data_IF_818983404160
#
_entry.id   IF_818983404160
#
_cell.length_a   1.000
_cell.length_b   1.000
_cell.length_c   1.000
_cell.angle_alpha   90.00
_cell.angle_beta   90.00
_cell.angle_gamma   90.00
#
_symmetry.space_group_name_H-M   'P 1'
#
loop_
_entity.id
_entity.type
_entity.pdbx_description
1 polymer ?
#
# COMPACT_ATOMS: atom_id res chain seq x y z
N UNK A 1 -26.43 11.56 -21.06
CA UNK A 1 -26.22 10.06 -19.99
C UNK A 1 -24.70 9.73 -19.70
N UNK A 2 -23.75 9.79 -20.57
CA UNK A 2 -22.21 9.72 -20.29
C UNK A 2 -21.57 10.13 -19.14
N UNK A 3 -22.03 11.30 -18.51
CA UNK A 3 -21.84 12.34 -17.45
C UNK A 3 -22.45 11.90 -16.32
N UNK A 4 -23.59 11.61 -16.22
CA UNK A 4 -24.48 10.87 -15.01
C UNK A 4 -23.94 9.81 -14.48
N UNK A 5 -23.76 8.63 -15.82
CA UNK A 5 -23.37 7.79 -15.77
C UNK A 5 -21.48 7.24 -14.69
N UNK A 6 -20.91 8.40 -15.36
CA UNK A 6 -19.53 8.60 -14.64
C UNK A 6 -19.39 9.34 -13.50
N UNK A 7 -20.54 9.92 -12.90
CA UNK A 7 -20.93 10.47 -11.37
C UNK A 7 -20.96 9.45 -10.49
N UNK A 8 -21.85 8.89 -11.18
CA UNK A 8 -22.30 7.14 -10.15
C UNK A 8 -21.37 6.38 -10.49
N UNK A 9 -20.41 6.22 -10.94
CA UNK A 9 -19.23 5.23 -11.03
C UNK A 9 -18.35 5.64 -10.26
N UNK A 10 -18.30 6.92 -10.31
CA UNK A 10 -17.28 7.71 -9.14
C UNK A 10 -18.11 7.55 -8.05
N UNK A 11 -18.64 7.98 -7.68
CA UNK A 11 -19.10 7.57 -6.61
C UNK A 11 -19.53 6.00 -5.21
N UNK A 12 -20.03 5.53 -6.63
CA UNK A 12 -19.41 3.28 -6.26
C UNK A 12 -18.35 3.63 -5.86
N UNK A 13 -17.24 3.80 -6.70
CA UNK A 13 -15.71 3.47 -6.25
C UNK A 13 -15.72 3.92 -5.12
N UNK A 14 -15.65 5.31 -5.33
CA UNK A 14 -15.31 5.84 -3.90
C UNK A 14 -15.97 5.46 -2.83
N UNK A 15 -16.90 5.14 -2.85
CA UNK A 15 -17.53 3.96 -1.38
C UNK A 15 -17.20 3.40 -1.19
N UNK A 16 -16.84 2.22 -2.22
CA UNK A 16 -16.06 0.61 -2.46
C UNK A 16 -14.43 1.00 -1.72
N UNK A 17 -13.88 2.37 -1.56
CA UNK A 17 -12.83 2.98 -1.36
C UNK A 17 -12.54 3.09 -0.36
N UNK A 18 -13.78 4.16 0.30
CA UNK A 18 -13.61 4.03 2.00
C UNK A 18 -13.72 2.99 2.97
N UNK A 19 -14.43 1.81 2.14
CA UNK A 19 -14.88 0.45 2.76
C UNK A 19 -13.51 0.00 2.96
N UNK A 20 -12.35 -0.33 2.30
CA UNK A 20 -11.61 -1.48 2.09
C UNK A 20 -10.10 -0.76 1.42
N UNK A 21 -9.94 0.34 1.68
CA UNK A 21 -8.86 1.14 1.12
C UNK A 21 -8.47 2.30 1.54
N UNK A 22 -8.97 2.78 3.04
CA UNK A 22 -8.66 3.94 3.68
C UNK A 22 -8.68 5.41 2.77
N UNK A 23 -9.73 5.28 1.85
CA UNK A 23 -9.80 6.37 1.61
C UNK A 23 -10.92 6.61 2.47
N UNK A 24 -11.43 8.46 2.65
CA UNK A 24 -12.03 9.55 3.51
C UNK A 24 -12.88 10.35 2.22
N UNK A 25 -14.13 10.59 2.60
CA UNK A 25 -14.79 12.05 2.15
C UNK A 25 -13.74 13.18 3.60
N UNK A 26 -14.32 12.87 4.67
CA UNK A 26 -14.59 13.91 5.72
C UNK A 26 -13.12 13.50 6.77
N UNK A 27 -12.69 14.69 7.45
CA UNK A 27 -11.60 14.59 8.22
C UNK A 27 -12.63 13.85 9.57
N UNK A 28 -11.58 12.94 10.21
CA UNK A 28 -11.91 12.85 12.07
C UNK A 28 -12.04 13.61 12.27
N UNK A 29 -12.64 13.86 13.14
CA UNK A 29 -13.17 15.10 14.34
C UNK A 29 -11.46 14.82 15.28
N UNK A 30 -11.11 13.50 15.31
CA UNK A 30 -9.28 13.75 16.05
C UNK A 30 -8.51 13.48 14.57
N UNK A 31 -8.29 14.36 13.98
CA UNK A 31 -7.44 14.66 12.96
C UNK A 31 -6.31 15.28 13.75
N UNK A 32 -5.13 14.39 13.97
CA UNK A 32 -3.85 15.24 14.14
C UNK A 32 -2.96 15.73 13.17
N UNK A 33 -3.06 15.51 11.71
CA UNK A 33 -2.16 15.83 10.65
C UNK A 33 -2.58 15.72 9.41
N UNK A 34 -3.21 16.81 8.39
CA UNK A 34 -3.33 17.17 7.30
C UNK A 34 -2.65 17.37 6.23
N UNK A 35 -1.62 16.40 5.46
CA UNK A 35 -0.53 17.04 4.32
C UNK A 35 -1.19 16.64 2.80
N UNK A 36 -1.02 17.76 1.97
CA UNK A 36 -1.06 17.34 0.48
C UNK A 36 0.33 16.63 -0.01
N UNK A 37 -0.44 15.53 -0.90
CA UNK A 37 0.78 14.55 -0.87
C UNK A 37 2.17 14.56 -1.54
N UNK A 38 1.41 16.38 -2.40
CA UNK A 38 2.81 16.97 -2.79
C UNK A 38 3.68 17.25 -2.31
N UNK A 39 3.07 18.02 -1.26
CA UNK A 39 4.09 18.68 -0.10
C UNK A 39 5.16 17.29 0.28
N UNK A 40 4.62 16.14 0.63
CA UNK A 40 5.95 15.29 1.12
C UNK A 40 6.83 14.78 -0.07
N UNK A 41 6.91 15.56 -0.99
CA UNK A 41 8.48 15.62 -1.73
C UNK A 41 9.41 16.19 -1.55
N UNK A 42 9.28 17.08 -0.28
CA UNK A 42 10.37 18.07 0.94
C UNK A 42 10.50 17.21 1.85
N UNK A 43 11.67 16.72 1.93
CA UNK A 43 11.98 16.10 3.21
C UNK A 43 11.35 17.06 4.60
N UNK A 44 11.11 18.49 4.79
CA UNK A 44 10.71 18.96 5.89
C UNK A 44 9.38 18.35 6.03
N UNK A 45 8.74 18.19 5.29
CA UNK A 45 7.10 17.75 5.45
C UNK A 45 7.04 16.21 5.96
N UNK A 46 8.16 15.51 5.37
CA UNK A 46 8.33 14.39 5.40
C UNK A 46 8.41 13.94 7.28
N UNK A 47 10.27 14.83 7.16
CA UNK A 47 10.10 14.51 8.79
C UNK A 47 9.19 14.78 9.81
N UNK A 48 8.42 16.20 9.16
CA UNK A 48 6.65 16.46 10.42
C UNK A 48 5.71 14.91 10.30
N UNK A 49 5.57 14.54 9.22
CA UNK A 49 4.95 13.38 9.40
C UNK A 49 5.86 12.12 9.99
N UNK A 50 6.89 11.91 9.94
CA UNK A 50 7.81 10.36 10.31
C UNK A 50 7.81 11.19 11.96
N UNK A 51 7.76 12.35 12.98
CA UNK A 51 7.81 12.04 13.67
C UNK A 51 6.64 12.19 14.49
N UNK A 52 5.69 12.65 14.23
CA UNK A 52 3.98 12.98 14.59
C UNK A 52 3.69 11.58 14.79
N UNK A 53 3.65 10.47 13.75
CA UNK A 53 3.27 9.08 13.45
C UNK A 53 4.06 8.54 14.60
N UNK A 54 5.54 8.71 14.39
CA UNK A 54 6.28 8.14 15.40
C UNK A 54 6.14 8.37 16.71
N UNK A 55 5.42 9.38 17.28
CA UNK A 55 4.86 9.21 18.75
C UNK A 55 4.14 8.36 18.68
N UNK A 56 2.75 7.99 18.09
CA UNK A 56 1.84 6.97 18.16
C UNK A 56 2.13 5.69 18.10
N UNK A 57 3.01 5.09 17.40
CA UNK A 57 3.81 3.85 17.20
C UNK A 57 4.91 3.52 18.53
N UNK A 58 5.19 4.60 19.01
CA UNK A 58 6.72 4.85 20.05
C UNK A 58 7.99 4.11 19.24
N UNK A 59 8.14 4.87 18.09
CA UNK A 59 9.12 4.60 17.12
C UNK A 59 10.33 5.02 18.07
N UNK A 60 11.28 4.16 17.59
CA UNK A 60 13.09 4.76 18.56
C UNK A 60 13.57 5.39 17.94
N UNK A 61 13.03 5.41 16.32
CA UNK A 61 13.80 6.26 14.89
C UNK A 61 12.72 6.68 14.09
N UNK A 62 13.21 7.45 13.22
CA UNK A 62 11.88 7.82 11.92
C UNK A 62 11.65 6.33 10.58
N UNK A 63 12.92 5.32 10.83
CA UNK A 63 12.63 4.16 10.13
C UNK A 63 11.96 3.51 10.01
N UNK A 64 11.22 3.04 11.46
CA UNK A 64 10.09 2.13 11.69
C UNK A 64 8.58 3.26 11.03
N UNK A 65 8.69 4.13 11.26
CA UNK A 65 7.28 5.26 10.67
C UNK A 65 7.42 4.66 9.32
N UNK A 66 8.68 5.15 8.81
CA UNK A 66 8.74 5.40 7.56
C UNK A 66 8.18 3.98 6.28
N UNK A 67 8.99 3.18 6.73
CA UNK A 67 8.31 1.66 6.55
C UNK A 67 6.68 1.84 6.96
N UNK A 68 6.14 1.91 7.74
CA UNK A 68 5.07 1.63 7.95
C UNK A 68 4.11 2.59 6.90
N UNK A 69 4.48 3.47 6.82
CA UNK A 69 3.55 4.89 6.01
C UNK A 69 3.87 4.69 4.22
N UNK A 70 4.98 3.66 4.27
CA UNK A 70 4.77 2.89 2.86
C UNK A 70 4.26 1.77 2.55
N UNK A 71 3.77 0.92 3.87
CA UNK A 71 3.10 0.26 3.76
C UNK A 71 1.43 0.80 3.74
N UNK A 72 1.00 1.29 4.19
CA UNK A 72 0.01 2.20 3.86
C UNK A 72 -0.34 3.01 2.10
N UNK A 73 1.11 3.71 1.73
CA UNK A 73 1.11 3.83 0.83
C UNK A 73 0.99 2.72 -0.73
N UNK A 74 0.86 1.23 -0.06
CA UNK A 74 0.77 0.42 -0.63
C UNK A 74 -0.70 0.29 -0.59
N UNK A 75 -1.71 0.34 0.04
CA UNK A 75 -3.03 0.73 0.05
C UNK A 75 -3.49 1.61 -1.02
N UNK A 76 -2.71 2.39 -0.97
CA UNK A 76 -3.47 3.74 -2.49
C UNK A 76 -2.87 2.59 -3.64
N UNK A 77 -1.77 2.15 -3.69
CA UNK A 77 -1.75 1.31 -4.91
C UNK A 77 -2.68 0.34 -5.38
N UNK A 78 -3.31 -0.64 -4.37
CA UNK A 78 -4.24 -1.78 -4.40
C UNK A 78 -5.34 -0.84 -4.57
N UNK A 79 -5.80 0.08 -4.38
CA UNK A 79 -6.81 0.73 -4.42
C UNK A 79 -7.34 1.15 -6.03
N UNK A 80 -5.74 1.69 -6.52
CA UNK A 80 -5.76 2.17 -8.02
C UNK A 80 -5.99 1.00 -8.86
N UNK A 81 -5.43 -0.17 -8.64
CA UNK A 81 -5.45 -1.29 -9.11
C UNK A 81 -7.11 -1.93 -9.25
N UNK A 82 -7.48 -2.22 -8.23
CA UNK A 82 -8.30 -2.79 -7.96
C UNK A 82 -10.06 -1.85 -8.98
N UNK A 83 -9.54 -0.50 -8.72
CA UNK A 83 -10.44 0.34 -9.76
C UNK A 83 -10.56 0.07 -10.68
N UNK A 84 -8.73 -0.18 -11.48
CA UNK A 84 -8.93 -0.98 -13.19
C UNK A 84 -9.40 -1.81 -13.60
N UNK A 85 -9.32 -2.91 -12.39
CA UNK A 85 -9.73 -4.49 -12.61
C UNK A 85 -11.38 -4.32 -12.33
N UNK A 86 -12.06 -3.83 -11.73
CA UNK A 86 -13.41 -4.00 -11.27
C UNK A 86 -14.46 -3.31 -12.07
N UNK A 87 -13.64 -1.93 -11.89
CA UNK A 87 -14.57 -0.63 -12.65
C UNK A 87 -14.15 0.01 -14.11
N UNK A 88 -12.80 -0.36 -14.56
CA UNK A 88 -12.17 -0.05 -15.67
C UNK A 88 -11.87 1.68 -15.39
N UNK A 89 -11.64 2.04 -14.48
CA UNK A 89 -11.80 3.06 -14.15
C UNK A 89 -10.92 3.55 -13.36
N UNK A 90 -9.85 4.68 -12.97
CA UNK A 90 -9.05 5.32 -12.14
C UNK A 90 -9.50 6.76 -11.32
N UNK A 91 -8.85 6.65 -10.13
CA UNK A 91 -9.05 8.20 -9.62
C UNK A 91 -7.76 8.90 -10.21
N UNK A 92 -8.28 10.01 -10.29
CA UNK A 92 -6.44 11.07 -10.18
C UNK A 92 -5.84 10.71 -8.96
N UNK A 93 -5.16 9.83 -8.94
CA UNK A 93 -3.89 9.73 -7.74
C UNK A 93 -2.43 11.08 -7.85
N UNK A 94 -3.23 11.90 -8.60
CA UNK A 94 -1.64 12.73 -8.59
C UNK A 94 -1.46 13.63 -7.06
N UNK A 95 -0.18 13.78 -7.22
CA UNK A 95 0.29 14.39 -5.37
C UNK A 95 -0.92 15.96 -4.78
N UNK A 96 -1.35 16.52 -6.44
CA UNK A 96 -2.10 17.92 -6.19
C UNK A 96 -3.45 17.36 -5.72
N UNK A 97 -3.95 16.31 -6.29
CA UNK A 97 -5.61 15.95 -5.98
C UNK A 97 -5.44 15.24 -4.76
N UNK A 98 -4.66 14.73 -3.97
CA UNK A 98 -4.58 14.05 -2.70
C UNK A 98 -3.98 14.59 -1.44
N UNK A 99 -4.73 14.05 -0.45
CA UNK A 99 -4.44 14.46 1.13
C UNK A 99 -4.13 13.04 1.62
N UNK A 100 -3.30 13.35 2.61
CA UNK A 100 -2.37 12.24 3.35
C UNK A 100 -3.23 12.69 5.05
N UNK A 101 -3.99 12.06 5.84
CA UNK A 101 -4.14 11.93 7.47
C UNK A 101 -3.77 11.69 8.12
N UNK A 102 -3.32 12.03 8.93
CA UNK A 102 -3.29 11.08 10.44
C UNK A 102 -4.02 11.39 11.72
N UNK A 103 -4.61 10.36 12.14
CA UNK A 103 -6.15 10.60 13.21
C UNK A 103 -5.66 9.34 13.77
N UNK A 104 -6.54 9.35 15.28
CA UNK A 104 -6.58 8.36 15.93
C UNK A 104 -8.15 7.42 15.82
N UNK A 105 -7.84 6.12 15.42
CA UNK A 105 -9.19 5.16 15.62
C UNK A 105 -9.63 4.41 16.72
N UNK A 106 -10.04 4.53 17.63
CA UNK A 106 -9.80 4.03 18.93
C UNK A 106 -8.46 3.32 19.52
N UNK A 107 -7.41 4.89 19.54
CA UNK A 107 -6.65 5.03 20.29
C UNK A 107 -5.14 4.40 18.93
N UNK A 108 -6.06 3.94 18.18
CA UNK A 108 -4.25 3.49 16.86
C UNK A 108 -4.26 4.59 15.96
N UNK A 109 -3.65 4.99 15.25
CA UNK A 109 -2.65 5.91 14.66
C UNK A 109 -3.28 4.85 13.14
N UNK A 110 -3.87 5.83 12.56
CA UNK A 110 -4.42 5.52 10.93
C UNK A 110 -4.10 6.43 10.03
N UNK A 111 -3.79 6.05 8.75
CA UNK A 111 -3.82 7.19 7.35
C UNK A 111 -4.99 7.31 6.76
N UNK A 112 -5.39 7.86 6.61
CA UNK A 112 -7.08 8.43 5.71
C UNK A 112 -6.10 9.33 4.53
N UNK A 113 -6.51 8.29 3.00
CA UNK A 113 -6.35 9.60 1.65
C UNK A 113 -7.78 9.87 1.55
N UNK A 114 -7.90 11.36 1.17
CA UNK A 114 -8.41 12.43 0.83
C UNK A 114 -8.39 12.82 -0.77
N UNK A 115 -9.43 12.59 -1.51
CA UNK A 115 -9.25 13.05 -3.12
C UNK A 115 -9.93 14.51 -3.21
N UNK A 116 -9.40 15.55 -3.38
CA UNK A 116 -9.50 16.79 -3.91
C UNK A 116 -11.07 16.93 -4.85
N UNK A 117 -10.97 16.60 -5.61
CA UNK A 117 -11.29 15.90 -6.96
C UNK A 117 -11.97 14.25 -7.21
N UNK A 118 -12.78 13.73 -6.50
CA UNK A 118 -13.08 12.48 -6.61
C UNK A 118 -13.84 11.90 -8.33
N UNK A 119 -13.29 12.58 -9.06
CA UNK A 119 -13.60 11.97 -11.06
C UNK A 119 -12.67 10.93 -10.98
N UNK A 120 -13.36 9.86 -11.91
CA UNK A 120 -12.33 9.15 -12.35
C UNK A 120 -12.81 9.27 -13.83
N UNK A 121 -11.18 8.59 -14.17
CA UNK A 121 -10.86 8.12 -15.71
C UNK A 121 -11.09 7.33 -15.92
N UNK A 122 -12.22 7.27 -16.89
CA UNK A 122 -12.41 5.91 -18.12
C UNK A 122 -12.04 5.31 -18.72
N UNK A 123 -12.10 4.36 -19.08
CA UNK A 123 -11.41 3.47 -20.00
C UNK A 123 -12.16 4.75 -21.32
N UNK A 124 -10.80 4.93 -22.27
CA UNK A 124 -11.47 5.56 -23.65
C UNK A 124 -11.57 4.69 -24.48
N UNK A 125 -12.10 5.12 -25.86
CA UNK A 125 -12.09 4.28 -26.78
C UNK A 125 -10.92 3.60 -27.06
N UNK A 126 -10.80 2.71 -27.34
CA UNK A 126 -8.86 1.79 -28.04
C UNK A 126 -8.94 0.91 -26.90
N UNK A 127 -7.58 0.99 -26.68
CA UNK A 127 -6.75 0.46 -26.14
C UNK A 127 -6.14 0.79 -25.00
N UNK A 128 -7.58 -0.41 -23.99
CA UNK A 128 -7.49 -0.27 -22.28
C UNK A 128 -6.00 -1.05 -22.22
N UNK A 129 -4.87 -1.52 -22.51
CA UNK A 129 -3.60 -1.22 -21.97
C UNK A 129 -2.79 -0.79 -21.99
N UNK A 130 -2.85 0.31 -22.80
CA UNK A 130 -2.29 1.72 -23.02
C UNK A 130 -2.44 2.40 -21.89
N UNK A 131 -3.73 2.80 -21.96
CA UNK A 131 -4.63 3.53 -20.42
C UNK A 131 -4.00 3.23 -19.52
N UNK A 132 -4.16 1.59 -19.31
CA UNK A 132 -3.87 1.16 -18.15
C UNK A 132 -2.44 1.21 -17.75
N UNK A 133 -1.86 1.10 -18.66
CA UNK A 133 -0.44 1.66 -18.75
C UNK A 133 0.20 3.06 -17.72
N UNK A 134 -0.86 4.07 -18.78
CA UNK A 134 -0.61 5.53 -18.94
C UNK A 134 -0.64 5.84 -17.07
N UNK A 135 -2.39 5.40 -16.72
CA UNK A 135 -2.68 5.56 -15.33
C UNK A 135 -1.46 5.06 -14.14
N UNK A 136 -0.96 3.33 -14.60
CA UNK A 136 0.05 3.35 -13.46
C UNK A 136 1.01 3.72 -13.68
N UNK A 137 1.84 4.21 -14.80
CA UNK A 137 3.01 5.00 -14.87
C UNK A 137 3.01 6.05 -14.40
N UNK A 138 1.57 7.07 -14.45
CA UNK A 138 1.56 8.34 -13.38
C UNK A 138 1.91 8.49 -11.97
N UNK A 139 1.00 6.68 -11.57
CA UNK A 139 1.05 6.91 -10.05
C UNK A 139 2.34 6.22 -9.63
N UNK A 140 3.05 5.16 -10.11
CA UNK A 140 4.38 4.81 -9.49
C UNK A 140 5.50 6.02 -10.31
N UNK A 141 5.50 6.42 -10.79
CA UNK A 141 6.41 7.14 -11.40
C UNK A 141 6.51 8.67 -11.33
N UNK A 142 5.27 9.08 -10.75
CA UNK A 142 5.26 10.74 -10.95
C UNK A 142 4.71 10.78 -9.65
N UNK A 143 3.94 10.11 -8.95
CA UNK A 143 3.03 10.24 -7.71
C UNK A 143 4.28 9.42 -6.22
N UNK A 144 4.26 7.82 -6.71
CA UNK A 144 5.22 7.39 -5.68
C UNK A 144 6.86 7.16 -5.57
N UNK A 145 7.91 7.10 -6.80
CA UNK A 145 8.81 7.40 -6.84
C UNK A 145 9.25 8.55 -5.98
N UNK A 146 8.99 9.51 -6.08
CA UNK A 146 9.61 10.99 -5.66
C UNK A 146 9.13 10.98 -4.49
N UNK A 147 7.89 10.39 -4.10
CA UNK A 147 7.83 10.46 -2.68
C UNK A 147 8.31 9.19 -1.42
N UNK A 148 8.66 7.94 -2.30
CA UNK A 148 9.42 7.14 -1.76
C UNK A 148 11.51 7.69 -1.66
N UNK A 149 11.49 8.43 -2.65
CA UNK A 149 12.88 9.19 -2.73
C UNK A 149 12.74 10.20 -1.73
N UNK A 150 12.29 10.96 -1.04
CA UNK A 150 11.95 11.91 -0.05
C UNK A 150 11.61 11.08 1.04
N UNK A 151 11.26 9.81 1.10
CA UNK A 151 11.20 9.25 2.31
C UNK A 151 12.14 8.49 2.88
N UNK A 152 12.78 8.13 2.26
CA UNK A 152 13.95 7.17 2.29
C UNK A 152 15.30 7.61 2.73
N UNK A 153 15.38 9.14 1.85
CA UNK A 153 15.89 10.54 2.45
C UNK A 153 15.82 10.83 3.86
N UNK A 154 14.81 11.43 4.10
CA UNK A 154 14.77 11.64 5.68
C UNK A 154 14.68 10.60 6.91
N UNK A 155 14.15 9.16 6.65
CA UNK A 155 14.31 8.24 7.34
C UNK A 155 15.95 7.62 7.34
N UNK A 156 16.90 7.73 6.21
CA UNK A 156 18.21 7.25 5.94
C UNK A 156 17.79 5.87 5.69
N UNK A 157 16.79 5.50 4.88
CA UNK A 157 16.64 3.99 4.18
C UNK A 157 17.29 3.89 2.88
N UNK A 158 17.17 2.49 2.60
CA UNK A 158 17.26 2.70 0.87
C UNK A 158 16.18 2.43 0.71
N UNK A 159 15.25 3.12 -0.43
CA UNK A 159 13.79 3.38 -1.14
C UNK A 159 13.45 1.96 -1.62
N UNK A 160 14.27 1.24 -1.97
CA UNK A 160 13.63 -0.57 -2.26
C UNK A 160 13.19 -1.28 -0.90
N UNK A 161 13.91 -1.07 0.34
CA UNK A 161 12.90 -1.12 1.12
C UNK A 161 11.59 -1.28 1.69
N UNK A 162 11.79 0.11 1.26
CA UNK A 162 10.32 1.28 0.97
C UNK A 162 9.32 0.38 0.08
N UNK A 163 9.72 -0.06 -0.92
CA UNK A 163 9.08 -0.75 -2.58
C UNK A 163 8.64 -1.88 -1.94
N UNK A 164 9.76 -2.28 -0.96
CA UNK A 164 8.83 -3.82 -0.61
C UNK A 164 8.00 -4.03 0.42
N UNK A 165 7.78 -2.81 0.86
CA UNK A 165 6.77 -2.39 1.55
C UNK A 165 5.38 -2.61 1.11
N UNK A 166 5.32 -1.64 -0.08
CA UNK A 166 4.66 -1.90 -1.16
C UNK A 166 4.21 -3.03 -1.95
N UNK A 167 5.19 -3.55 -2.10
CA UNK A 167 5.54 -5.32 -2.81
C UNK A 167 4.74 -5.90 -1.69
N UNK A 168 4.97 -5.57 -0.55
CA UNK A 168 4.06 -6.78 0.41
C UNK A 168 2.64 -7.00 0.12
N UNK A 169 2.22 -5.42 0.44
CA UNK A 169 1.10 -4.76 0.49
C UNK A 169 -0.15 -5.06 -0.75
N UNK A 170 0.18 -4.98 -1.97
CA UNK A 170 -0.14 -5.18 -3.05
C UNK A 170 -0.51 -6.64 -3.54
N UNK A 171 0.50 -7.60 -2.94
CA UNK A 171 0.23 -9.09 -2.96
C UNK A 171 -0.38 -9.60 -2.39
N UNK A 172 -0.73 -9.02 -1.14
CA UNK A 172 -2.23 -9.85 -0.16
C UNK A 172 -3.30 -8.74 -0.41
N UNK A 173 -3.63 -7.62 -0.72
CA UNK A 173 -4.63 -6.78 -1.46
C UNK A 173 -4.93 -7.69 -2.69
N UNK A 174 -4.44 -7.97 -3.74
CA UNK A 174 -4.61 -8.62 -4.79
C UNK A 174 -4.75 -10.30 -4.40
N UNK A 175 -4.34 -11.08 -3.43
CA UNK A 175 -5.01 -12.40 -3.20
C UNK A 175 -5.98 -12.00 -2.44
N UNK A 176 -6.74 -11.16 -1.61
CA UNK A 176 -8.02 -10.70 -0.78
C UNK A 176 -8.82 -10.18 -2.29
N UNK A 177 -8.31 -9.32 -3.00
CA UNK A 177 -9.66 -9.14 -3.90
C UNK A 177 -10.25 -10.72 -4.87
N UNK A 178 -8.92 -11.30 -5.06
CA UNK A 178 -9.08 -12.71 -5.67
C UNK A 178 -10.00 -13.55 -5.17
N UNK A 179 -9.59 -13.51 -3.64
CA UNK A 179 -10.40 -15.04 -3.09
C UNK A 179 -12.11 -13.93 -3.19
N UNK A 180 -12.02 -12.39 -3.00
CA UNK A 180 -13.33 -11.77 -2.67
C UNK A 180 -14.03 -12.02 -4.09
N UNK A 181 -13.79 -12.41 -4.92
CA UNK A 181 -14.53 -11.95 -6.15
C UNK A 181 -15.77 -12.45 -6.96
N UNK A 182 -16.64 -11.64 -7.06
CA UNK A 182 -18.23 -12.54 -7.16
C UNK A 182 -18.15 -13.25 -8.52
N UNK A 183 -16.85 -12.96 -9.33
CA UNK A 183 -17.29 -13.68 -10.77
C UNK A 183 -15.82 -14.84 -11.00
N UNK A 184 -15.83 -15.45 -11.68
CA UNK A 184 -14.65 -16.28 -12.47
C UNK A 184 -14.04 -15.08 -13.50
N UNK A 185 -15.10 -14.23 -13.91
CA UNK A 185 -14.67 -13.73 -14.89
C UNK A 185 -13.83 -12.23 -14.25
N UNK A 186 -14.70 -11.69 -13.30
CA UNK A 186 -13.46 -10.99 -12.17
C UNK A 186 -12.10 -11.72 -11.51
N UNK A 187 -12.33 -12.49 -11.37
CA UNK A 187 -11.06 -13.34 -10.95
C UNK A 187 -10.03 -13.46 -11.84
N UNK A 188 -10.52 -13.56 -13.23
CA UNK A 188 -9.53 -13.83 -14.26
C UNK A 188 -9.31 -11.99 -14.41
N UNK A 189 -9.48 -10.90 -14.62
CA UNK A 189 -9.41 -9.93 -14.20
C UNK A 189 -8.58 -9.19 -14.02
N UNK A 190 -8.84 -9.50 -12.41
CA UNK A 190 -7.27 -8.90 -11.39
C UNK A 190 -6.33 -9.60 -11.13
N UNK A 191 -6.35 -10.81 -12.02
CA UNK A 191 -5.03 -11.92 -12.23
C UNK A 191 -4.61 -11.05 -13.29
N UNK A 192 -5.19 -10.92 -14.68
CA UNK A 192 -4.74 -10.34 -15.67
C UNK A 192 -4.07 -8.83 -15.28
N UNK A 193 -4.75 -7.74 -15.11
CA UNK A 193 -4.41 -6.72 -14.78
C UNK A 193 -3.43 -6.69 -13.85
N UNK A 194 -2.99 -7.47 -12.76
CA UNK A 194 -1.93 -7.31 -11.79
C UNK A 194 -0.88 -8.31 -12.11
N UNK A 195 -0.93 -8.89 -13.23
CA UNK A 195 0.20 -9.48 -14.22
C UNK A 195 0.63 -8.21 -15.04
N UNK A 196 -0.04 -7.74 -15.83
CA UNK A 196 -0.04 -6.83 -16.96
C UNK A 196 0.78 -5.46 -15.58
N UNK A 197 0.56 -5.32 -14.29
CA UNK A 197 1.11 -4.47 -13.72
C UNK A 197 2.83 -4.63 -13.46
N UNK A 198 2.90 -5.88 -13.75
CA UNK A 198 4.48 -6.48 -13.75
C UNK A 198 5.22 -6.92 -15.22
N UNK A 199 4.46 -6.83 -16.00
CA UNK A 199 5.24 -6.69 -17.28
C UNK A 199 5.35 -5.66 -17.85
N UNK A 200 4.07 -4.94 -17.86
CA UNK A 200 4.19 -3.77 -19.01
C UNK A 200 4.69 -2.03 -18.51
N UNK A 201 5.54 -2.68 -17.41
CA UNK A 201 5.43 -1.21 -16.84
C UNK A 201 7.25 -1.34 -16.62
N UNK A 202 8.04 -0.78 -17.08
CA UNK A 202 9.56 -1.17 -17.12
C UNK A 202 10.30 0.01 -15.56
N UNK A 203 11.35 -0.90 -15.08
CA UNK A 203 11.74 -0.50 -13.64
C UNK A 203 12.11 0.87 -13.70
N UNK A 204 12.35 1.48 -15.12
CA UNK A 204 12.85 3.27 -15.20
C UNK A 204 11.72 3.89 -14.43
N UNK A 205 10.23 3.26 -14.47
CA UNK A 205 9.32 4.35 -13.75
C UNK A 205 9.32 4.35 -12.42
N UNK A 206 9.56 3.33 -12.18
CA UNK A 206 9.73 3.23 -10.11
C UNK A 206 11.44 3.74 -9.98
N UNK A 207 12.15 4.30 -10.83
CA UNK A 207 13.41 4.35 -10.40
C UNK A 207 14.11 3.59 -9.81
N UNK A 208 14.20 2.49 -10.77
CA UNK A 208 14.85 1.10 -9.80
C UNK A 208 15.70 0.61 -11.10
N UNK A 209 16.69 -0.38 -10.17
CA UNK A 209 16.97 -1.39 -11.59
C UNK A 209 16.58 -2.56 -11.80
N UNK A 210 15.50 -3.03 -11.05
CA UNK A 210 14.86 -3.82 -11.47
C UNK A 210 13.06 -3.76 -10.68
N UNK A 211 11.91 -4.26 -11.40
CA UNK A 211 10.72 -3.87 -10.78
C UNK A 211 10.34 -4.57 -9.56
N UNK A 212 10.41 -3.61 -8.42
CA UNK A 212 10.28 -3.43 -7.68
C UNK A 212 9.38 -4.61 -6.86
N UNK A 213 8.21 -4.69 -7.60
CA UNK A 213 7.03 -5.07 -6.85
C UNK A 213 6.92 -6.87 -8.17
N UNK A 214 7.74 -7.29 -8.65
CA UNK A 214 8.02 -8.12 -9.53
C UNK A 214 9.29 -9.22 -8.45
N UNK A 215 8.01 -9.55 -7.74
CA UNK A 215 9.07 -10.35 -6.28
C UNK A 215 8.80 -12.02 -6.07
N UNK A 216 10.03 -12.44 -6.29
CA UNK A 216 10.19 -14.14 -5.75
C UNK A 216 9.63 -14.28 -4.23
N UNK A 217 8.60 -14.16 -3.81
CA UNK A 217 8.46 -14.65 -2.66
C UNK A 217 8.84 -16.05 -2.06
N UNK A 218 9.03 -15.81 -0.80
CA UNK A 218 9.70 -17.21 -0.07
C UNK A 218 8.08 -17.17 1.30
N UNK A 219 8.41 -18.47 1.36
CA UNK A 219 7.45 -19.49 2.01
C UNK A 219 8.16 -20.16 3.74
N UNK A 220 6.98 -19.78 5.02
CA UNK A 220 7.04 -20.68 5.80
C UNK A 220 6.38 -21.19 6.34
N UNK A 221 6.22 -22.44 6.81
CA UNK A 221 5.28 -23.18 7.64
C UNK A 221 3.80 -22.48 8.08
N UNK A 222 2.85 -22.34 8.29
CA UNK A 222 1.72 -21.95 9.16
C UNK A 222 1.80 -22.68 9.88
N UNK A 223 1.94 -22.31 11.36
CA UNK A 223 2.31 -23.09 12.80
C UNK A 223 0.70 -23.39 12.83
N UNK A 224 -0.24 -22.75 12.86
CA UNK A 224 -1.47 -22.62 13.00
C UNK A 224 -2.29 -23.85 12.13
N UNK A 225 -1.84 -23.89 10.99
CA UNK A 225 -2.62 -24.81 9.87
C UNK A 225 -2.07 -25.46 9.48
N UNK A 226 -1.63 -26.78 9.79
CA UNK A 226 -0.47 -27.73 9.21
C UNK A 226 -0.77 -28.08 7.94
N UNK A 227 0.12 -28.29 7.15
CA UNK A 227 0.17 -28.19 5.75
C UNK A 227 -0.15 -27.00 4.63
N UNK A 228 -0.07 -25.92 5.28
CA UNK A 228 -0.55 -24.23 4.91
C UNK A 228 0.54 -23.65 5.06
N UNK A 229 1.27 -22.49 3.74
CA UNK A 229 2.24 -21.97 3.97
C UNK A 229 2.06 -20.30 3.67
N UNK A 230 2.62 -20.11 4.79
CA UNK A 230 2.12 -17.95 4.69
C UNK A 230 3.80 -17.32 3.82
N UNK A 231 3.39 -16.90 2.93
CA UNK A 231 4.15 -15.95 2.37
C UNK A 231 4.83 -14.85 3.60
N UNK A 232 6.37 -15.31 3.26
CA UNK A 232 7.70 -13.92 3.94
C UNK A 232 6.72 -12.79 3.59
N UNK A 233 7.06 -11.69 4.77
CA UNK A 233 6.75 -10.56 3.77
C UNK A 233 8.50 -10.07 3.08
N UNK A 234 8.39 -9.28 1.90
CA UNK A 234 9.45 -8.90 0.89
C UNK A 234 10.68 -8.21 1.71
N UNK A 235 10.72 -7.03 2.23
CA UNK A 235 10.93 -6.59 3.21
C UNK A 235 10.93 -6.11 4.97
N UNK A 236 11.81 -5.83 5.78
CA UNK A 236 11.91 -5.70 6.92
C UNK A 236 10.89 -4.19 7.22
N UNK A 237 9.97 -4.49 8.16
CA UNK A 237 9.07 -3.61 8.56
C UNK A 237 9.36 -2.59 10.25
N UNK A 238 10.81 -3.07 10.46
CA UNK A 238 11.16 -2.69 11.13
C UNK A 238 10.76 -2.41 12.59
N UNK A 239 9.56 -3.35 12.71
CA UNK A 239 8.34 -3.07 13.80
C UNK A 239 9.54 -3.21 15.11
N UNK A 240 10.85 -3.94 15.34
CA UNK A 240 11.44 -4.21 16.44
C UNK A 240 12.03 -2.98 16.81
N UNK A 241 12.40 -1.71 16.35
CA UNK A 241 12.55 -0.47 16.31
C UNK A 241 11.40 0.48 17.32
N UNK A 242 10.29 0.11 17.73
CA UNK A 242 9.34 0.34 18.54
C UNK A 242 9.59 -0.15 19.88
N UNK A 243 9.24 0.59 20.74
CA UNK A 243 9.00 0.25 22.23
C UNK A 243 7.84 -0.28 22.47
N UNK A 244 7.63 -1.39 22.05
CA UNK A 244 6.54 -2.22 21.95
C UNK A 244 6.39 -3.40 22.20
N UNK A 245 7.57 -4.10 22.62
CA UNK A 245 7.74 -5.71 22.78
C UNK A 245 7.24 -6.65 21.59
N UNK A 246 6.93 -5.70 20.29
CA UNK A 246 6.66 -6.54 18.80
C UNK A 246 7.27 -7.44 18.36
N UNK A 247 8.97 -6.89 18.70
CA UNK A 247 9.65 -8.00 17.97
C UNK A 247 9.81 -8.20 16.16
N UNK A 248 10.07 -9.24 16.25
CA UNK A 248 9.81 -9.78 14.77
C UNK A 248 8.50 -10.48 14.57
N UNK A 249 8.09 -10.49 13.09
CA UNK A 249 7.13 -11.00 13.18
C UNK A 249 7.47 -12.56 12.49
N UNK A 250 6.83 -13.33 12.63
CA UNK A 250 6.65 -14.73 12.18
C UNK A 250 7.41 -14.52 10.68
N UNK A 251 7.19 -14.47 9.78
CA UNK A 251 6.86 -13.62 8.52
C UNK A 251 8.12 -12.63 8.51
N UNK A 252 8.94 -12.30 9.42
CA UNK A 252 10.02 -11.22 8.97
C UNK A 252 10.94 -12.25 8.06
N UNK A 253 11.55 -11.19 7.36
CA UNK A 253 12.47 -11.77 6.45
C UNK A 253 13.58 -11.52 7.31
N UNK A 254 13.76 -11.06 8.15
CA UNK A 254 14.93 -11.04 9.20
C UNK A 254 15.50 -12.11 9.94
N UNK A 255 14.29 -12.47 10.36
CA UNK A 255 14.12 -13.61 11.37
C UNK A 255 14.67 -14.62 11.42
N UNK A 256 16.06 -15.37 11.64
CA UNK A 256 16.62 -16.46 11.28
C UNK A 256 15.70 -17.91 12.12
N UNK A 257 16.08 -19.04 10.88
CA UNK A 257 15.55 -20.29 11.39
C UNK A 257 15.13 -20.27 12.61
N UNK A 258 15.99 -20.10 13.93
CA UNK A 258 16.44 -20.61 15.48
C UNK A 258 15.13 -19.76 15.77
N UNK A 259 15.20 -18.36 15.94
CA UNK A 259 13.88 -17.41 16.83
C UNK A 259 12.78 -18.24 16.08
N UNK A 260 12.61 -18.08 14.37
CA UNK A 260 11.56 -18.90 14.25
C UNK A 260 10.95 -19.59 14.60
N UNK A 261 11.46 -20.99 14.79
CA UNK A 261 11.06 -21.79 15.93
C UNK A 261 10.89 -21.71 17.51
N UNK A 262 11.54 -20.69 17.82
CA UNK A 262 11.23 -20.35 19.64
C UNK A 262 9.59 -19.46 19.09
N UNK A 263 9.28 -18.67 17.99
CA UNK A 263 8.38 -17.83 17.47
C UNK A 263 6.79 -18.69 17.29
N UNK A 264 7.19 -19.88 16.85
CA UNK A 264 6.24 -20.73 16.17
C UNK A 264 5.93 -21.42 17.88
N UNK A 265 6.87 -22.32 18.73
CA UNK A 265 6.14 -22.48 19.66
C UNK A 265 5.43 -21.72 20.53
N UNK A 266 6.02 -19.91 20.57
CA UNK A 266 4.84 -19.22 21.71
C UNK A 266 3.48 -19.30 20.49
N UNK A 267 3.58 -18.70 19.31
CA UNK A 267 2.03 -19.01 18.60
C UNK A 267 1.16 -20.06 19.38
N UNK A 268 1.84 -20.69 19.14
CA UNK A 268 1.02 -22.26 19.88
C UNK A 268 0.73 -22.63 20.83
N UNK A 269 1.22 -21.91 21.97
CA UNK A 269 0.88 -22.11 23.27
C UNK A 269 -0.28 -20.92 23.56
N UNK A 270 -0.30 -19.82 22.80
CA UNK A 270 -1.23 -18.81 22.91
C UNK A 270 -2.62 -19.39 22.60
N UNK A 271 -2.69 -20.17 21.11
CA UNK A 271 -3.68 -20.93 20.44
C UNK A 271 -4.38 -22.07 21.37
N UNK A 272 -3.81 -22.25 22.35
CA UNK A 272 -4.72 -23.20 23.78
C UNK A 272 -5.40 -22.46 24.38
#
# INVERSE_FOLDING_TARGET
MGQARNEALAEQGLSELEAQFFFIRELPDEGELSVKLSQLFECRHVDMLLTNYGKHIRALDEQAPATYFSSWLGTLCAAQQYMISRHDAAFDLSPGNLTVNLYLKEGRPMFGFRLYNARTLSVPEGDRAEWRRQVLSALYGETLRPLLASLAQAAGLDAGQLWGQIATRMYYARDMAVAQADSEELRAKLTEDFQALLSDLPPDVFGRPRHPLDVKFRYVDDPRKPGERLRMKVSCCLAYKTDTDHGYCYTCPRMSSAEREERKLKLLAVAK
#
